data_IF_382181881310
#
_entry.id   IF_382181881310
#
_cell.length_a   1.000
_cell.length_b   1.000
_cell.length_c   1.000
_cell.angle_alpha   90.00
_cell.angle_beta   90.00
_cell.angle_gamma   90.00
#
_symmetry.space_group_name_H-M   'P 1'
#
loop_
_entity.id
_entity.type
_entity.pdbx_description
1 polymer ?
#
# COMPACT_ATOMS: atom_id res chain seq x y z
N UNK A 1 17.80 -7.52 -2.79
CA UNK A 1 18.78 -6.54 -1.66
C UNK A 1 18.15 -6.90 0.37
N UNK A 2 19.02 -7.35 0.91
CA UNK A 2 18.27 -7.06 2.18
C UNK A 2 19.01 -5.42 2.80
N UNK A 3 18.01 -4.73 2.84
CA UNK A 3 18.44 -3.02 3.05
C UNK A 3 19.58 -3.23 4.55
N UNK A 4 19.99 -2.27 4.85
CA UNK A 4 21.06 -1.87 5.91
C UNK A 4 19.88 -1.97 6.92
N UNK A 5 20.27 -2.37 8.44
CA UNK A 5 19.39 -2.38 9.47
C UNK A 5 20.02 -1.02 9.94
N UNK A 6 19.44 0.10 10.56
CA UNK A 6 19.85 1.19 11.02
C UNK A 6 19.37 1.55 12.46
N UNK A 7 19.39 1.71 13.56
CA UNK A 7 19.47 1.92 14.77
C UNK A 7 19.32 3.54 15.26
N UNK A 8 18.55 4.05 15.50
CA UNK A 8 18.54 5.25 16.55
C UNK A 8 18.70 5.31 17.92
N UNK A 9 19.41 6.86 18.59
CA UNK A 9 19.99 7.00 19.31
C UNK A 9 18.76 6.55 20.41
N UNK A 10 17.18 6.59 20.29
CA UNK A 10 15.85 6.52 21.00
C UNK A 10 15.74 4.78 21.19
N UNK A 11 16.68 3.81 20.23
CA UNK A 11 16.44 2.27 20.59
C UNK A 11 15.39 2.16 19.26
N UNK A 12 15.06 2.67 18.15
CA UNK A 12 14.27 2.65 17.47
C UNK A 12 15.03 1.51 16.07
N UNK A 13 14.53 0.62 15.50
CA UNK A 13 15.65 -0.10 14.44
C UNK A 13 14.41 -0.62 13.53
N UNK A 14 14.86 -0.08 12.43
CA UNK A 14 14.25 0.64 11.05
C UNK A 14 15.40 -1.07 10.36
N UNK A 15 14.19 -1.83 9.78
CA UNK A 15 14.87 -3.33 8.96
C UNK A 15 13.58 -2.54 7.59
N UNK A 16 14.77 -3.17 6.62
CA UNK A 16 14.09 -3.40 5.22
C UNK A 16 14.52 -4.75 4.20
N UNK A 17 13.06 -4.97 3.86
CA UNK A 17 13.04 -6.30 3.39
C UNK A 17 12.27 -6.49 1.85
N UNK A 18 13.06 -6.88 1.10
CA UNK A 18 12.55 -6.91 -0.62
C UNK A 18 11.15 -7.97 -0.65
N UNK A 19 10.24 -7.73 -1.85
CA UNK A 19 9.06 -8.44 -1.56
C UNK A 19 9.48 -10.32 -1.97
N UNK A 20 8.86 -11.45 -1.63
CA UNK A 20 9.47 -12.67 -1.72
C UNK A 20 10.64 -13.31 -0.91
N UNK A 21 10.91 -11.94 -0.23
CA UNK A 21 12.34 -12.85 0.82
C UNK A 21 11.34 -12.66 1.97
N UNK A 22 12.35 -13.90 2.78
CA UNK A 22 11.53 -14.22 3.83
C UNK A 22 11.54 -13.52 5.08
N UNK A 23 10.60 -12.59 6.01
CA UNK A 23 10.16 -11.93 6.62
C UNK A 23 10.58 -12.16 8.06
N UNK A 24 10.45 -13.83 7.75
CA UNK A 24 10.40 -14.25 9.38
C UNK A 24 11.93 -14.59 9.60
N UNK A 25 11.83 -13.82 11.08
CA UNK A 25 13.04 -14.03 11.65
C UNK A 25 13.80 -12.58 11.87
N UNK A 26 12.75 -11.93 11.38
CA UNK A 26 12.86 -10.39 11.63
C UNK A 26 12.59 -9.91 13.06
N UNK A 27 13.75 -10.02 13.40
CA UNK A 27 13.05 -9.75 15.07
C UNK A 27 14.37 -9.12 15.89
N UNK A 28 14.73 -8.18 16.90
CA UNK A 28 15.78 -8.05 17.66
C UNK A 28 15.55 -8.60 19.10
N UNK A 29 16.35 -9.14 19.36
CA UNK A 29 16.11 -10.30 20.28
C UNK A 29 14.62 -11.08 20.26
N UNK A 30 13.96 -10.86 21.45
CA UNK A 30 12.49 -10.87 21.65
C UNK A 30 11.20 -10.28 21.00
N UNK A 31 11.50 -9.11 20.50
CA UNK A 31 11.01 -8.07 20.09
C UNK A 31 10.90 -8.13 18.49
N UNK A 32 9.54 -8.31 18.56
CA UNK A 32 8.68 -8.34 17.07
C UNK A 32 8.36 -7.48 16.58
N UNK A 33 8.48 -6.72 15.17
CA UNK A 33 8.03 -5.27 14.30
C UNK A 33 6.50 -5.16 15.08
N UNK A 34 6.59 -3.85 15.15
CA UNK A 34 5.34 -2.99 15.44
C UNK A 34 4.73 -2.09 14.50
N UNK A 35 5.32 -2.03 13.44
CA UNK A 35 5.09 -1.26 12.59
C UNK A 35 5.92 -1.73 11.21
N UNK A 36 4.82 -1.50 10.10
CA UNK A 36 5.09 -1.88 8.70
C UNK A 36 4.59 -1.51 8.09
N UNK A 37 5.71 -0.74 7.05
CA UNK A 37 5.44 0.23 5.93
C UNK A 37 5.53 -0.46 4.49
N UNK A 38 5.38 -1.06 3.83
CA UNK A 38 5.01 -1.57 2.34
C UNK A 38 4.89 -0.04 1.70
N UNK A 39 6.24 0.07 0.60
CA UNK A 39 5.82 1.11 -0.55
C UNK A 39 6.37 0.55 -1.53
N UNK A 40 5.92 1.41 -2.94
CA UNK A 40 6.63 0.63 -4.18
C UNK A 40 6.70 -0.62 -4.39
N UNK A 41 5.92 -1.14 -4.28
CA UNK A 41 5.84 -2.83 -4.57
C UNK A 41 5.44 -3.36 -5.90
N UNK A 42 5.03 -2.90 -6.74
CA UNK A 42 3.85 -3.09 -7.73
C UNK A 42 4.64 -3.21 -9.26
N UNK A 43 5.38 -4.31 -9.83
CA UNK A 43 6.43 -3.75 -10.43
C UNK A 43 5.55 -4.28 -12.64
N UNK A 44 5.48 -3.43 -13.20
CA UNK A 44 5.30 -4.07 -14.26
C UNK A 44 5.12 -5.33 -15.08
N UNK A 45 6.04 -6.24 -14.69
CA UNK A 45 6.96 -7.17 -15.00
C UNK A 45 5.87 -8.27 -14.79
N UNK A 46 5.17 -8.07 -13.37
CA UNK A 46 4.51 -8.98 -12.42
C UNK A 46 3.02 -8.57 -12.21
N UNK A 47 2.37 -7.49 -13.20
CA UNK A 47 1.14 -7.63 -12.81
C UNK A 47 0.31 -8.48 -14.29
N UNK A 48 1.35 -8.71 -14.91
CA UNK A 48 0.54 -8.98 -16.48
C UNK A 48 0.73 -10.98 -15.51
N UNK A 49 1.08 -11.03 -14.78
CA UNK A 49 1.28 -12.63 -13.97
C UNK A 49 0.25 -12.88 -13.02
N UNK A 50 -1.05 -13.30 -13.20
CA UNK A 50 -1.56 -13.68 -12.15
C UNK A 50 -1.03 -14.48 -10.35
N UNK A 51 -0.57 -15.68 -10.92
CA UNK A 51 -0.24 -16.29 -9.85
C UNK A 51 0.99 -15.27 -9.25
N UNK A 52 1.63 -14.93 -10.18
CA UNK A 52 3.16 -13.61 -9.05
C UNK A 52 2.03 -12.52 -8.25
N UNK A 53 0.98 -12.04 -8.67
CA UNK A 53 0.35 -10.99 -7.93
C UNK A 53 -0.41 -11.89 -6.76
N UNK A 54 -1.44 -12.93 -6.74
CA UNK A 54 -1.43 -13.58 -5.86
C UNK A 54 -0.91 -13.82 -4.61
N UNK A 55 0.51 -14.72 -4.77
CA UNK A 55 1.81 -14.80 -4.13
C UNK A 55 2.16 -14.07 -3.17
N UNK A 56 2.00 -12.53 -3.85
CA UNK A 56 2.24 -11.35 -3.54
C UNK A 56 1.66 -10.58 -2.47
N UNK A 57 0.01 -11.14 -2.92
CA UNK A 57 -0.66 -10.56 -1.84
C UNK A 57 -0.90 -11.84 -0.45
N UNK A 58 -0.56 -13.11 -0.75
CA UNK A 58 -0.31 -14.32 0.20
C UNK A 58 0.54 -13.74 1.05
N UNK A 59 2.14 -13.36 0.54
CA UNK A 59 3.33 -13.44 1.40
C UNK A 59 2.60 -12.00 2.09
N UNK A 60 2.44 -11.32 1.70
CA UNK A 60 1.98 -10.20 2.68
C UNK A 60 0.97 -10.25 4.02
N UNK A 61 -0.17 -10.85 3.22
CA UNK A 61 -0.83 -11.50 4.74
C UNK A 61 -0.26 -12.54 5.61
N UNK A 62 0.26 -13.73 4.44
CA UNK A 62 0.82 -14.97 5.48
C UNK A 62 2.05 -14.40 6.56
N UNK A 63 3.11 -14.29 5.24
CA UNK A 63 4.37 -14.02 5.77
C UNK A 63 4.52 -12.53 6.99
N UNK A 64 4.55 -11.48 5.78
CA UNK A 64 4.67 -10.00 6.21
C UNK A 64 4.24 -9.46 7.56
N UNK A 65 2.92 -9.94 7.65
CA UNK A 65 1.69 -9.46 8.85
C UNK A 65 1.91 -10.07 9.96
N UNK A 66 2.11 -11.49 9.34
CA UNK A 66 2.73 -12.73 10.51
C UNK A 66 3.76 -12.39 11.27
N UNK A 67 4.84 -11.48 10.88
CA UNK A 67 5.79 -11.13 11.93
C UNK A 67 5.27 -9.94 13.16
N UNK A 68 4.13 -9.47 13.27
CA UNK A 68 3.91 -8.60 14.22
C UNK A 68 3.88 -9.63 15.68
N UNK A 69 3.66 -9.02 16.18
CA UNK A 69 3.36 -9.28 17.76
C UNK A 69 2.27 -9.49 17.41
N UNK A 70 1.54 -11.05 18.19
CA UNK A 70 0.39 -11.44 18.40
C UNK A 70 -0.36 -11.40 20.14
N UNK A 71 0.52 -10.90 20.66
CA UNK A 71 0.22 -10.81 22.38
C UNK A 71 -0.51 -9.65 22.52
N UNK A 72 -1.76 -10.16 23.43
CA UNK A 72 -2.83 -8.77 23.81
C UNK A 72 -2.48 -7.93 24.23
N UNK A 73 -2.54 -6.72 23.50
CA UNK A 73 -2.88 -5.76 24.15
C UNK A 73 -1.28 -4.72 23.54
N UNK A 74 -0.88 -6.15 22.22
CA UNK A 74 0.19 -5.28 21.53
C UNK A 74 -0.09 -4.11 20.21
N UNK A 75 0.57 -2.95 20.52
CA UNK A 75 -0.02 -2.09 19.21
C UNK A 75 0.62 -2.82 17.39
N UNK A 76 0.07 -3.25 16.61
CA UNK A 76 0.31 -3.50 15.65
C UNK A 76 -0.06 -2.34 14.35
N UNK A 77 0.55 -1.42 13.63
CA UNK A 77 0.49 -0.62 12.82
C UNK A 77 1.02 -1.35 10.92
N UNK A 78 0.16 -2.06 10.33
CA UNK A 78 0.28 -1.85 9.09
C UNK A 78 -0.25 -0.87 8.01
N UNK A 79 0.92 -0.26 7.25
CA UNK A 79 0.41 0.86 6.25
C UNK A 79 1.02 0.49 4.79
N UNK A 80 0.07 0.60 3.97
CA UNK A 80 0.80 0.10 2.41
C UNK A 80 0.45 1.14 1.81
N UNK A 81 1.57 2.28 1.06
CA UNK A 81 1.31 3.33 0.24
C UNK A 81 1.55 3.10 -1.03
N UNK A 82 1.02 3.03 -1.83
CA UNK A 82 1.48 2.49 -3.18
C UNK A 82 0.39 2.89 -4.45
N UNK A 83 0.68 3.38 -5.35
CA UNK A 83 0.28 3.88 -6.79
C UNK A 83 -0.97 2.35 -7.51
N UNK A 84 -1.63 3.21 -7.59
CA UNK A 84 -2.59 1.93 -7.88
C UNK A 84 -2.85 1.84 -9.77
N UNK A 85 -1.24 1.35 -10.38
CA UNK A 85 -1.07 1.30 -10.98
C UNK A 85 -1.82 0.40 -12.54
N UNK A 86 -2.58 -0.71 -11.95
CA UNK A 86 -3.02 -1.55 -12.86
C UNK A 86 -4.33 -2.50 -11.93
N UNK A 87 -4.87 -2.88 -12.57
CA UNK A 87 -6.50 -3.87 -12.13
C UNK A 87 -5.71 -4.69 -11.47
N UNK A 88 -4.98 -5.60 -11.81
CA UNK A 88 -4.17 -6.70 -11.06
C UNK A 88 -3.29 -6.72 -10.46
N UNK A 89 -2.53 -5.46 -10.04
CA UNK A 89 -1.63 -5.15 -8.99
C UNK A 89 -2.30 -5.66 -7.77
N UNK A 90 -1.21 -6.18 -6.92
CA UNK A 90 -1.26 -6.40 -5.31
C UNK A 90 -1.78 -5.10 -4.78
N UNK A 91 -1.70 -3.49 -5.27
CA UNK A 91 -2.72 -2.68 -4.62
C UNK A 91 -4.05 -2.90 -4.62
N UNK A 92 -4.30 -3.11 -6.08
CA UNK A 92 -5.69 -3.28 -6.20
C UNK A 92 -6.52 -4.38 -5.66
N UNK A 93 -5.89 -5.43 -5.59
CA UNK A 93 -6.36 -6.65 -4.85
C UNK A 93 -6.61 -6.21 -3.32
N UNK A 94 -5.15 -5.63 -2.55
CA UNK A 94 -5.67 -5.34 -1.19
C UNK A 94 -6.27 -4.27 -0.91
N UNK A 95 -6.81 -3.45 -1.70
CA UNK A 95 -7.78 -2.56 -1.84
C UNK A 95 -8.96 -3.59 -1.62
N UNK A 96 -9.46 -4.30 -2.81
CA UNK A 96 -10.30 -5.08 -2.44
C UNK A 96 -10.59 -5.54 -1.25
N UNK A 97 -9.41 -6.42 -0.89
CA UNK A 97 -9.90 -7.34 0.40
C UNK A 97 -10.27 -6.17 1.63
N UNK A 98 -9.48 -5.48 1.40
CA UNK A 98 -9.74 -4.83 2.83
C UNK A 98 -11.23 -3.82 2.97
N UNK A 99 -11.68 -3.31 1.75
CA UNK A 99 -13.45 -3.34 1.76
C UNK A 99 -13.98 -3.84 1.82
N UNK A 100 -13.82 -5.09 1.63
CA UNK A 100 -14.77 -6.28 1.73
C UNK A 100 -14.41 -6.74 3.06
N UNK A 101 -13.29 -6.77 3.96
CA UNK A 101 -13.50 -7.20 5.58
C UNK A 101 -13.97 -6.05 6.28
N UNK A 102 -13.59 -4.39 5.77
CA UNK A 102 -14.78 -3.36 6.82
C UNK A 102 -15.79 -3.45 6.36
N UNK A 103 -16.52 -4.27 5.44
CA UNK A 103 -18.16 -4.16 5.00
C UNK A 103 -18.41 -5.76 6.07
N UNK A 104 -17.71 -6.76 6.21
CA UNK A 104 -17.68 -7.71 7.17
C UNK A 104 -18.11 -7.33 8.01
N UNK A 105 -17.18 -6.22 8.67
CA UNK A 105 -16.77 -5.91 10.10
C UNK A 105 -18.41 -4.88 10.61
N UNK A 106 -18.65 -4.17 9.49
CA UNK A 106 -19.93 -3.56 9.46
C UNK A 106 -20.95 -4.00 9.53
N UNK A 107 -21.00 -4.57 9.15
CA UNK A 107 -22.52 -6.29 9.07
C UNK A 107 -22.30 -7.06 10.39
N UNK A 108 -21.53 -7.36 10.88
CA UNK A 108 -21.46 -7.87 11.91
C UNK A 108 -21.21 -6.70 13.28
N UNK A 109 -21.83 -5.43 12.84
CA UNK A 109 -21.97 -4.12 14.14
C UNK A 109 -20.50 -3.77 14.98
N UNK A 110 -19.71 -4.21 14.07
CA UNK A 110 -17.89 -4.34 14.83
C UNK A 110 -17.30 -3.04 13.80
N UNK A 111 -16.63 -2.12 14.52
CA UNK A 111 -15.79 -1.17 14.12
C UNK A 111 -14.50 -1.84 12.99
N UNK A 112 -14.51 -1.34 12.26
CA UNK A 112 -13.61 -1.59 10.80
C UNK A 112 -12.51 -1.86 11.55
N UNK A 113 -11.40 -2.55 11.36
CA UNK A 113 -10.14 -2.37 11.55
C UNK A 113 -8.99 -1.94 10.60
N UNK A 114 -9.65 -2.20 9.45
CA UNK A 114 -9.16 -2.29 8.21
C UNK A 114 -9.41 -0.89 7.22
N UNK A 115 -8.23 -0.06 6.84
CA UNK A 115 -8.95 1.29 6.11
C UNK A 115 -8.00 1.58 5.00
N UNK A 116 -9.36 1.41 3.78
CA UNK A 116 -8.77 1.62 2.23
C UNK A 116 -8.73 3.42 2.03
N UNK A 117 -8.26 4.17 2.21
CA UNK A 117 -8.04 5.36 1.60
C UNK A 117 -7.44 5.49 0.06
N UNK A 118 -7.86 6.51 -0.81
CA UNK A 118 -7.47 6.45 -2.48
C UNK A 118 -7.47 8.14 -2.39
N UNK A 119 -6.30 8.67 -2.76
CA UNK A 119 -6.04 10.03 -3.44
C UNK A 119 -5.66 9.89 -4.76
N UNK A 120 -6.68 10.43 -5.26
CA UNK A 120 -6.34 11.08 -7.00
C UNK A 120 -5.83 12.03 -6.80
N UNK A 121 -5.24 12.42 -8.14
CA UNK A 121 -4.84 13.60 -8.34
C UNK A 121 -5.79 14.70 -8.41
N UNK A 122 -6.87 14.52 -8.75
CA UNK A 122 -7.84 15.92 -9.12
C UNK A 122 -9.06 14.98 -8.61
N UNK A 123 -10.04 16.38 -7.76
CA UNK A 123 -11.55 15.75 -7.45
C UNK A 123 -12.34 15.13 -8.78
N UNK A 124 -11.78 16.42 -9.88
CA UNK A 124 -12.93 16.44 -11.08
C UNK A 124 -11.93 16.60 -12.33
N UNK A 125 -12.15 16.21 -13.53
CA UNK A 125 -11.46 16.52 -14.85
C UNK A 125 -11.77 17.63 -15.07
N UNK A 126 -12.73 18.42 -14.93
CA UNK A 126 -13.27 19.42 -15.94
C UNK A 126 -12.40 20.84 -14.88
N UNK A 127 -12.19 20.66 -13.62
CA UNK A 127 -12.03 21.43 -12.56
C UNK A 127 -10.49 21.48 -12.38
N UNK A 128 -10.14 20.28 -12.85
CA UNK A 128 -8.89 19.66 -11.67
C UNK A 128 -8.53 20.46 -10.77
N UNK A 129 -9.29 20.87 -9.84
CA UNK A 129 -9.08 20.87 -8.76
C UNK A 129 -8.12 19.87 -7.57
N UNK A 130 -6.97 20.30 -7.69
CA UNK A 130 -6.26 18.64 -6.70
C UNK A 130 -6.65 18.43 -5.35
N UNK A 131 -6.85 16.87 -5.12
CA UNK A 131 -6.57 16.27 -3.62
C UNK A 131 -5.89 16.33 -2.72
N UNK A 132 -4.44 17.11 -3.29
CA UNK A 132 -3.71 17.32 -2.41
C UNK A 132 -3.14 18.90 -2.97
N UNK A 133 -3.98 19.87 -2.47
CA UNK A 133 -3.51 21.25 -2.71
C UNK A 133 -2.43 21.81 -2.16
N UNK A 134 -1.66 20.96 -0.95
CA UNK A 134 -0.53 21.51 -0.42
C UNK A 134 1.11 21.09 -1.71
N UNK A 135 0.88 20.29 -2.32
CA UNK A 135 1.77 19.49 -2.96
C UNK A 135 1.75 20.01 -5.10
N UNK A 136 0.58 20.17 -5.07
CA UNK A 136 0.46 20.43 -6.74
C UNK A 136 -0.94 21.46 -6.75
N UNK A 137 -0.81 21.92 -8.18
CA UNK A 137 -1.76 23.31 -8.57
C UNK A 137 -2.87 22.83 -9.38
N UNK A 138 -3.97 23.08 -9.78
CA UNK A 138 -4.35 22.63 -11.21
C UNK A 138 -4.02 23.35 -12.25
N UNK A 139 -2.92 24.28 -12.39
CA UNK A 139 -2.19 24.50 -13.50
C UNK A 139 -1.32 23.60 -14.07
N UNK A 140 -0.67 22.96 -12.83
CA UNK A 140 -0.24 21.68 -13.07
C UNK A 140 -0.77 20.48 -13.49
N UNK A 141 -1.60 20.21 -13.43
CA UNK A 141 -2.53 19.20 -13.47
C UNK A 141 -3.11 19.27 -14.75
N UNK A 142 -3.76 20.42 -15.24
CA UNK A 142 -3.60 20.77 -16.82
C UNK A 142 -2.98 20.45 -17.44
N UNK A 143 -2.04 20.89 -17.27
CA UNK A 143 -0.83 20.97 -18.19
C UNK A 143 -0.27 19.51 -18.25
N UNK A 144 -0.11 18.63 -17.18
CA UNK A 144 0.22 17.43 -17.07
C UNK A 144 -0.99 16.61 -17.84
N UNK A 145 -2.30 16.80 -17.87
CA UNK A 145 -3.59 15.90 -18.61
C UNK A 145 -3.42 16.68 -20.12
N UNK A 146 -2.71 17.51 -20.62
CA UNK A 146 -2.56 17.77 -22.13
C UNK A 146 -1.64 17.04 -22.70
N UNK A 147 -0.34 16.65 -22.27
CA UNK A 147 0.43 16.15 -23.22
C UNK A 147 0.35 14.50 -23.45
N UNK A 148 0.15 13.79 -22.25
CA UNK A 148 0.08 12.50 -21.84
C UNK A 148 -1.07 11.49 -23.01
N UNK A 149 -1.04 10.08 -23.26
CA UNK A 149 -2.10 9.84 -23.59
C UNK A 149 -3.10 9.58 -22.11
N UNK A 150 -4.33 9.83 -23.21
CA UNK A 150 -5.28 9.47 -21.54
C UNK A 150 -4.84 8.58 -20.87
N UNK A 151 -4.53 7.05 -21.39
CA UNK A 151 -4.76 5.74 -20.41
C UNK A 151 -3.66 6.31 -19.37
N UNK A 152 -2.24 6.81 -19.08
CA UNK A 152 -2.01 7.11 -18.66
C UNK A 152 -2.11 8.05 -17.44
N UNK A 153 -3.15 9.16 -17.56
CA UNK A 153 -3.00 10.22 -16.67
C UNK A 153 -4.73 9.35 -16.15
N UNK A 154 -5.35 8.57 -16.76
CA UNK A 154 -6.48 7.83 -15.68
C UNK A 154 -6.11 6.80 -14.64
N UNK A 155 -4.29 6.60 -14.43
CA UNK A 155 -3.79 5.93 -13.18
C UNK A 155 -4.10 6.78 -12.06
N UNK A 156 -3.29 8.30 -12.29
CA UNK A 156 -3.50 9.00 -11.43
C UNK A 156 -4.82 9.16 -10.85
N UNK A 157 -6.06 9.15 -11.77
CA UNK A 157 -7.08 9.06 -11.12
C UNK A 157 -8.18 7.71 -10.67
N UNK A 158 -7.00 6.83 -10.61
CA UNK A 158 -7.22 5.47 -10.08
C UNK A 158 -8.24 4.87 -10.78
N UNK A 159 -8.57 4.97 -12.26
CA UNK A 159 -9.23 4.14 -12.99
C UNK A 159 -8.57 3.48 -14.46
N UNK A 160 -8.41 1.96 -14.08
CA UNK A 160 -8.20 1.09 -14.86
C UNK A 160 -8.91 1.29 -16.24
N UNK A 161 -7.84 1.64 -17.34
CA UNK A 161 -8.28 1.59 -19.06
C UNK A 161 -7.34 0.34 -19.15
#
# INVERSE_FOLDING_TARGET
>A
MVGRNVFTIDGIRSMSIGIGLSPRGLREEDQRPDYILVDDVDNKKHVNNDCLMREGVDWIFEDLIGCCNETDGSVKRFVFANNNSHRNSITQRLKDKFRKQAEKSRVEGKNPVHHALTIKAVTDLNTFTPECSEKTSEAYWRHKYAFPPTRSFMRYMHVHI
#
